data_IF_117869251814
#
_entry.id   IF_117869251814
#
_cell.length_a   1.000
_cell.length_b   1.000
_cell.length_c   1.000
_cell.angle_alpha   90.00
_cell.angle_beta   90.00
_cell.angle_gamma   90.00
#
_symmetry.space_group_name_H-M   'P 1'
#
loop_
_entity.id
_entity.type
_entity.pdbx_description
1 polymer ?
#
# COMPACT_ATOMS: atom_id res chain seq x y z
N UNK A 1 -16.11 5.58 -1.32
CA UNK A 1 -16.15 4.10 -0.88
C UNK A 1 -15.87 4.22 0.48
N UNK A 2 -16.90 3.61 1.35
CA UNK A 2 -16.25 3.65 2.82
C UNK A 2 -15.31 2.11 3.73
N UNK A 3 -14.54 2.78 3.96
CA UNK A 3 -13.61 1.64 4.57
C UNK A 3 -13.48 2.20 5.95
N UNK A 4 -13.50 1.61 7.47
CA UNK A 4 -14.26 2.18 8.23
C UNK A 4 -13.51 1.09 9.91
N UNK A 5 -12.18 1.87 10.09
CA UNK A 5 -11.01 1.64 11.15
C UNK A 5 -11.71 0.08 12.21
N UNK A 6 -10.54 -0.73 11.98
CA UNK A 6 -9.53 -1.36 12.90
C UNK A 6 -8.34 -1.59 12.40
N UNK A 7 -6.93 -0.80 13.24
CA UNK A 7 -5.59 -1.54 12.94
C UNK A 7 -5.30 -2.61 13.65
N UNK A 8 -4.50 -3.72 12.68
CA UNK A 8 -3.45 -4.81 13.32
C UNK A 8 -2.99 -4.67 12.09
N UNK A 9 -1.56 -4.46 12.28
CA UNK A 9 -0.21 -5.24 11.31
C UNK A 9 0.40 -6.47 11.88
N UNK A 10 0.94 -6.91 10.89
CA UNK A 10 2.43 -7.56 11.37
C UNK A 10 1.78 -9.70 11.32
N UNK A 11 2.83 -10.43 10.57
CA UNK A 11 4.04 -10.62 9.37
C UNK A 11 3.97 -11.30 8.42
N UNK A 12 4.70 -11.25 7.08
CA UNK A 12 5.97 -11.61 7.10
C UNK A 12 6.63 -11.51 5.26
N UNK A 13 6.47 -10.29 4.94
CA UNK A 13 6.73 -9.82 3.32
C UNK A 13 6.78 -8.60 3.13
N UNK A 14 5.66 -7.67 3.51
CA UNK A 14 5.44 -6.46 3.07
C UNK A 14 4.82 -5.59 3.54
N UNK A 15 5.08 -5.30 5.20
CA UNK A 15 4.66 -4.62 6.53
C UNK A 15 5.30 -3.58 6.81
N UNK A 16 6.76 -3.39 6.67
CA UNK A 16 7.31 -2.01 7.79
C UNK A 16 8.55 -1.74 6.27
N UNK A 17 9.08 -0.37 6.52
CA UNK A 17 10.00 -0.17 5.72
C UNK A 17 11.28 -0.96 5.78
N UNK A 18 12.10 -1.75 4.56
CA UNK A 18 12.79 -2.72 4.47
C UNK A 18 14.05 -1.98 4.62
N UNK A 19 13.99 -0.39 4.04
CA UNK A 19 15.21 0.12 4.04
C UNK A 19 15.56 1.01 5.31
N UNK A 20 16.28 0.73 6.53
CA UNK A 20 16.23 1.95 7.58
C UNK A 20 17.45 2.63 6.58
N UNK A 21 16.90 4.23 7.49
CA UNK A 21 16.92 5.50 6.83
C UNK A 21 18.80 6.04 7.14
N UNK A 22 19.57 4.94 8.03
CA UNK A 22 20.64 5.68 8.07
C UNK A 22 21.71 4.62 6.88
N UNK A 23 20.95 4.45 5.74
CA UNK A 23 21.63 3.17 5.10
C UNK A 23 21.73 4.08 3.85
N UNK A 24 22.74 3.95 3.57
CA UNK A 24 23.07 5.04 1.68
C UNK A 24 22.12 3.80 0.87
N UNK A 25 21.41 4.65 -0.25
CA UNK A 25 21.24 4.01 -1.37
C UNK A 25 21.10 4.75 -2.37
N UNK A 26 21.12 4.37 -3.56
CA UNK A 26 21.36 5.09 -5.51
C UNK A 26 20.93 6.57 -5.25
N UNK A 27 20.06 6.95 -4.27
CA UNK A 27 19.36 8.38 -4.24
C UNK A 27 19.97 8.97 -3.43
N UNK A 28 20.75 8.38 -2.09
CA UNK A 28 21.29 9.52 -1.25
C UNK A 28 22.62 9.66 -1.84
N UNK A 29 23.33 9.02 -2.73
CA UNK A 29 24.14 8.95 -3.73
C UNK A 29 24.50 10.31 -4.64
N UNK A 30 23.40 9.90 -5.80
CA UNK A 30 22.84 11.22 -5.99
C UNK A 30 22.49 12.09 -6.08
N UNK A 31 21.66 12.51 -5.03
CA UNK A 31 21.42 13.91 -4.10
C UNK A 31 22.67 14.20 -3.39
N UNK A 32 23.61 13.72 -2.86
CA UNK A 32 24.76 14.17 -2.50
C UNK A 32 25.66 14.90 -3.15
N UNK A 33 25.50 14.28 -5.17
CA UNK A 33 26.21 14.90 -6.18
C UNK A 33 25.21 16.06 -6.63
N UNK A 34 24.32 16.52 -6.13
CA UNK A 34 23.70 17.81 -6.45
C UNK A 34 22.23 17.33 -7.61
N UNK A 35 22.09 16.01 -7.41
CA UNK A 35 20.40 15.70 -8.27
C UNK A 35 19.20 15.73 -7.61
N UNK A 36 18.23 15.71 -8.35
CA UNK A 36 17.47 15.96 -8.08
C UNK A 36 16.42 15.02 -8.31
N UNK A 37 15.73 13.50 -7.10
CA UNK A 37 16.10 12.54 -7.16
C UNK A 37 14.12 12.25 -7.09
N UNK A 38 13.73 11.41 -7.43
CA UNK A 38 12.55 10.97 -7.45
C UNK A 38 12.48 9.25 -7.71
N UNK A 39 11.05 8.48 -6.94
CA UNK A 39 10.53 7.57 -7.15
C UNK A 39 9.23 7.22 -7.66
N UNK A 40 8.89 6.94 -8.89
CA UNK A 40 7.85 6.78 -9.39
C UNK A 40 7.49 5.50 -9.96
N UNK A 41 6.05 5.15 -9.52
CA UNK A 41 5.54 3.67 -9.69
C UNK A 41 5.64 3.08 -8.72
N UNK A 42 6.15 1.42 -8.68
CA UNK A 42 6.25 -0.20 -8.29
C UNK A 42 7.44 0.42 -6.83
N UNK A 43 6.62 0.47 -5.76
CA UNK A 43 7.56 0.59 -5.10
C UNK A 43 7.80 -0.72 -4.31
N UNK A 44 7.14 -1.57 -3.40
CA UNK A 44 7.34 -2.87 -2.71
C UNK A 44 8.12 -2.83 -1.88
N UNK A 45 8.94 -2.28 -1.60
CA UNK A 45 10.42 -2.50 -0.18
C UNK A 45 9.45 -2.04 0.98
N UNK A 46 8.19 -2.06 1.17
CA UNK A 46 7.35 -1.66 2.59
C UNK A 46 7.39 -0.12 3.07
N UNK A 47 6.35 0.79 4.03
CA UNK A 47 6.51 1.68 4.25
C UNK A 47 6.17 1.95 5.63
N UNK A 48 6.46 2.39 6.40
CA UNK A 48 5.96 2.46 7.68
C UNK A 48 6.53 2.06 8.81
N UNK A 49 6.16 2.14 9.97
CA UNK A 49 6.92 1.49 11.34
C UNK A 49 6.15 -0.12 11.43
N UNK A 50 7.30 -0.79 12.33
CA UNK A 50 6.99 -2.19 12.47
C UNK A 50 5.01 -2.32 12.92
N UNK A 51 4.56 -1.63 13.24
CA UNK A 51 3.08 -1.63 14.22
C UNK A 51 1.88 -1.74 13.24
N UNK A 52 2.45 -1.30 11.71
CA UNK A 52 1.61 -0.97 10.61
C UNK A 52 1.28 0.21 10.06
N UNK A 53 0.77 0.16 9.26
CA UNK A 53 0.40 1.95 8.41
C UNK A 53 -1.02 2.33 9.01
N UNK A 54 -1.01 3.46 9.49
CA UNK A 54 -2.17 4.40 9.33
C UNK A 54 -2.29 4.82 7.87
N UNK A 55 -3.35 4.22 7.31
CA UNK A 55 -3.35 4.90 5.88
C UNK A 55 -3.88 5.99 5.68
N UNK A 56 -4.58 6.62 6.88
CA UNK A 56 -5.12 8.02 7.03
C UNK A 56 -4.62 9.33 7.35
N UNK A 57 -2.83 8.86 7.66
CA UNK A 57 -1.98 10.11 7.90
C UNK A 57 -0.69 9.98 7.33
N UNK A 58 0.08 10.95 7.23
CA UNK A 58 1.68 11.09 6.90
C UNK A 58 2.06 9.34 7.36
N UNK A 59 2.87 8.75 6.49
CA UNK A 59 3.02 7.60 7.01
C UNK A 59 4.70 7.84 6.70
N UNK A 60 5.12 7.22 8.04
CA UNK A 60 6.74 7.80 8.23
C UNK A 60 7.37 6.77 7.18
N UNK A 61 8.90 6.58 7.26
CA UNK A 61 9.81 6.01 6.66
C UNK A 61 9.17 5.30 4.94
N UNK A 62 9.49 6.34 4.07
CA UNK A 62 8.63 6.31 2.63
C UNK A 62 10.11 6.59 2.18
N UNK A 63 9.97 6.49 0.51
CA UNK A 63 11.41 7.15 -0.33
C UNK A 63 11.54 8.28 0.32
N UNK A 64 10.81 8.98 0.71
CA UNK A 64 11.55 10.63 0.70
C UNK A 64 12.48 10.54 1.98
N UNK A 65 12.25 9.70 3.22
CA UNK A 65 13.32 9.46 4.23
C UNK A 65 14.84 8.55 3.70
N UNK A 66 14.63 7.78 2.41
CA UNK A 66 15.70 7.34 2.26
C UNK A 66 16.73 7.87 0.65
N UNK A 67 16.19 9.00 0.68
CA UNK A 67 17.21 10.11 -0.46
C UNK A 67 16.44 10.16 -1.69
N UNK A 68 15.38 9.94 -1.98
CA UNK A 68 14.31 10.73 -2.69
C UNK A 68 14.06 12.25 -2.69
N UNK A 69 13.53 13.25 -2.96
CA UNK A 69 13.05 14.93 -3.27
C UNK A 69 11.82 14.36 -3.12
N UNK A 70 10.98 13.20 -4.33
CA UNK A 70 9.98 13.08 -4.59
C UNK A 70 9.62 11.83 -4.70
N UNK A 71 8.39 11.28 -4.55
CA UNK A 71 7.46 10.17 -4.60
C UNK A 71 6.25 10.16 -4.90
N UNK A 72 5.82 9.34 -5.92
CA UNK A 72 4.60 9.10 -6.47
C UNK A 72 4.93 7.34 -6.76
N UNK A 73 4.08 6.62 -5.48
CA UNK A 73 4.07 5.29 -5.97
C UNK A 73 3.14 4.25 -5.25
N UNK A 74 3.16 3.38 -6.16
CA UNK A 74 2.09 2.01 -5.76
C UNK A 74 2.85 1.35 -4.30
N UNK A 75 2.06 1.27 -3.39
CA UNK A 75 2.62 0.97 -2.35
C UNK A 75 3.29 -0.76 -2.51
N UNK A 76 2.89 -1.21 -2.96
CA UNK A 76 3.49 -2.83 -2.83
C UNK A 76 3.05 -3.41 -4.38
N UNK A 77 2.03 -4.06 -4.91
CA UNK A 77 1.95 -4.56 -6.06
C UNK A 77 0.12 -4.37 -6.53
N UNK A 78 -0.36 -4.61 -7.52
CA UNK A 78 -1.06 -3.98 -8.08
C UNK A 78 -2.41 -5.21 -8.07
N UNK A 79 -1.95 -6.63 -7.56
CA UNK A 79 -2.75 -6.82 -6.98
C UNK A 79 -3.49 -7.02 -5.34
N UNK A 80 -2.62 -6.31 -4.90
CA UNK A 80 -2.50 -5.85 -3.45
C UNK A 80 -3.70 -4.97 -2.81
N UNK A 81 -4.07 -4.99 -1.80
CA UNK A 81 -4.80 -3.66 -1.21
C UNK A 81 -3.64 -3.27 -0.27
N UNK A 82 -3.62 -1.76 -0.10
CA UNK A 82 -4.93 -0.61 -0.76
C UNK A 82 -4.23 -0.76 -2.13
N UNK A 83 -5.62 -0.41 -3.34
CA UNK A 83 -5.32 0.24 -4.36
C UNK A 83 -5.04 1.18 -4.76
N UNK A 84 -4.44 1.90 -4.20
CA UNK A 84 -4.05 3.66 -4.37
C UNK A 84 -2.34 3.87 -4.39
N UNK A 85 -2.41 5.16 -5.03
CA UNK A 85 -1.14 5.93 -4.81
C UNK A 85 -0.62 6.76 -3.77
N UNK A 86 0.23 6.72 -3.12
CA UNK A 86 0.82 8.06 -2.60
C UNK A 86 1.70 8.26 -3.24
N UNK A 87 1.70 9.68 -2.81
CA UNK A 87 2.34 11.12 -3.19
C UNK A 87 2.77 11.61 -1.89
N UNK A 88 4.56 11.99 -1.85
CA UNK A 88 5.19 12.20 -0.74
C UNK A 88 4.58 11.46 0.72
N UNK A 89 4.74 10.28 1.01
CA UNK A 89 4.16 9.61 2.22
C UNK A 89 2.16 9.83 2.28
N UNK A 90 1.82 10.07 1.90
CA UNK A 90 0.01 10.72 1.61
C UNK A 90 -0.49 9.73 0.72
N UNK A 91 -1.59 9.20 0.91
CA UNK A 91 -2.29 8.77 0.30
C UNK A 91 -3.37 10.10 -0.73
N UNK A 92 -3.14 10.09 -1.92
CA UNK A 92 -3.33 10.97 -2.96
C UNK A 92 -5.43 10.74 -2.83
N UNK A 93 -5.51 11.66 -3.13
CA UNK A 93 -6.98 12.62 -2.86
C UNK A 93 -8.12 10.91 -1.69
N UNK A 94 -7.37 10.80 -0.47
CA UNK A 94 -7.69 10.61 0.75
C UNK A 94 -9.33 11.52 1.09
N UNK A 95 -10.24 11.08 1.49
CA UNK A 95 -11.33 11.74 2.05
C UNK A 95 -11.28 11.16 3.66
N UNK A 96 -11.57 12.98 4.51
CA UNK A 96 -11.76 12.05 5.98
C UNK A 96 -13.32 11.79 6.02
N UNK A 97 -14.10 11.80 5.19
CA UNK A 97 -15.23 11.32 5.31
C UNK A 97 -15.29 10.02 4.86
N UNK A 98 -13.97 9.44 3.81
CA UNK A 98 -14.45 7.62 3.35
C UNK A 98 -12.87 6.87 4.01
N UNK A 99 -12.52 7.19 4.99
CA UNK A 99 -11.35 6.79 5.88
C UNK A 99 -11.01 5.35 4.84
N UNK A 100 -9.43 5.08 4.78
CA UNK A 100 -9.28 4.27 4.69
C UNK A 100 -8.81 2.82 5.77
N UNK A 101 -9.16 1.63 5.35
CA UNK A 101 -8.59 0.59 6.19
C UNK A 101 -8.18 -0.73 5.42
N UNK A 102 -7.03 -1.40 6.00
CA UNK A 102 -6.38 -2.69 5.03
C UNK A 102 -6.47 -3.40 6.64
N UNK A 103 -6.34 -4.98 5.97
CA UNK A 103 -6.53 -5.39 6.96
C UNK A 103 -6.43 -7.03 6.00
N UNK A 104 -5.28 -7.67 6.22
CA UNK A 104 -4.47 -8.95 5.57
C UNK A 104 -5.01 -9.95 6.45
N UNK A 105 -5.70 -10.06 7.35
CA UNK A 105 -6.35 -10.91 8.57
C UNK A 105 -7.29 -11.73 8.58
N UNK A 106 -8.45 -10.91 8.56
CA UNK A 106 -9.97 -10.63 8.35
C UNK A 106 -10.54 -10.13 7.65
N UNK A 107 -11.62 -10.39 7.25
CA UNK A 107 -12.49 -9.71 6.26
C UNK A 107 -12.86 -7.62 6.96
N UNK A 108 -12.69 -6.73 5.95
CA UNK A 108 -13.17 -5.44 6.45
C UNK A 108 -15.22 -5.40 6.29
N UNK A 109 -15.98 -5.73 7.32
CA UNK A 109 -17.21 -5.05 7.00
C UNK A 109 -17.82 -5.69 5.54
N UNK A 110 -18.39 -5.11 4.51
CA UNK A 110 -19.77 -6.22 3.68
C UNK A 110 -18.89 -6.13 2.56
N UNK A 111 -17.73 -4.98 2.30
CA UNK A 111 -17.08 -5.18 0.95
C UNK A 111 -17.42 -6.50 0.43
N UNK A 112 -17.53 -6.19 -1.30
CA UNK A 112 -17.87 -7.60 -2.23
C UNK A 112 -16.57 -7.83 -2.98
N UNK A 113 -16.44 -9.39 -2.55
CA UNK A 113 -15.20 -10.41 -2.39
C UNK A 113 -15.36 -11.09 -3.60
N UNK A 114 -14.32 -11.58 -4.28
CA UNK A 114 -14.33 -12.06 -5.53
C UNK A 114 -14.93 -14.03 -5.59
N UNK A 115 -14.43 -14.60 -4.26
CA UNK A 115 -15.20 -15.57 -3.59
C UNK A 115 -16.70 -15.27 -3.32
N UNK A 116 -17.61 -14.43 -2.78
CA UNK A 116 -18.71 -14.18 -1.89
C UNK A 116 -19.36 -13.67 -3.35
N UNK A 117 -18.66 -12.79 -4.37
CA UNK A 117 -19.32 -12.37 -5.45
C UNK A 117 -18.65 -12.48 -7.07
N UNK A 118 -19.03 -13.61 -7.61
CA UNK A 118 -18.08 -13.61 -8.62
C UNK A 118 -18.57 -13.06 -9.80
N UNK A 119 -19.98 -12.92 -9.53
CA UNK A 119 -20.92 -11.95 -10.48
C UNK A 119 -19.90 -10.75 -10.77
N UNK A 120 -19.91 -10.11 -10.03
CA UNK A 120 -19.04 -8.95 -9.90
C UNK A 120 -17.73 -8.98 -10.83
N UNK A 121 -16.89 -10.04 -10.99
CA UNK A 121 -15.71 -10.01 -11.34
C UNK A 121 -16.09 -9.56 -13.03
N UNK A 122 -14.99 -8.58 -13.27
CA UNK A 122 -14.83 -8.58 -14.75
C UNK A 122 -13.38 -9.58 -15.30
N UNK A 123 -12.52 -10.06 -14.38
CA UNK A 123 -11.75 -11.17 -14.93
C UNK A 123 -11.74 -11.81 -13.59
N UNK A 124 -12.04 -13.01 -13.62
CA UNK A 124 -11.32 -14.31 -12.83
C UNK A 124 -10.41 -14.95 -12.62
N UNK A 125 -10.48 -14.78 -11.04
CA UNK A 125 -9.08 -15.61 -10.59
C UNK A 125 -8.99 -16.81 -10.59
N UNK A 126 -7.64 -17.29 -10.94
CA UNK A 126 -7.10 -19.05 -10.98
C UNK A 126 -7.11 -19.71 -9.55
N UNK A 127 -5.79 -19.01 -8.95
CA UNK A 127 -5.34 -19.53 -7.89
C UNK A 127 -5.41 -18.22 -7.23
N UNK A 128 -5.88 -18.21 -5.72
CA UNK A 128 -6.09 -17.12 -4.67
C UNK A 128 -6.59 -15.94 -4.97
N UNK A 129 -6.61 -14.45 -4.76
CA UNK A 129 -6.69 -13.47 -5.28
C UNK A 129 -8.55 -13.50 -5.10
N UNK A 130 -8.88 -13.88 -4.27
CA UNK A 130 -10.75 -13.85 -4.40
C UNK A 130 -11.27 -13.25 -3.37
N UNK A 131 -10.50 -11.90 -2.61
CA UNK A 131 -10.59 -11.16 -1.63
C UNK A 131 -11.23 -10.19 -2.57
N UNK A 132 -11.70 -8.91 -1.58
CA UNK A 132 -12.26 -7.48 -1.78
C UNK A 132 -11.90 -7.15 -3.73
N UNK A 133 -12.50 -6.77 -4.18
CA UNK A 133 -12.95 -6.66 -5.30
C UNK A 133 -12.52 -4.84 -5.51
N UNK A 134 -11.59 -4.72 -6.20
CA UNK A 134 -11.77 -2.84 -7.04
C UNK A 134 -11.83 -3.35 -8.44
N UNK A 135 -12.74 -2.40 -9.25
CA UNK A 135 -12.69 -2.13 -10.71
C UNK A 135 -13.00 -3.43 -10.96
N UNK A 136 -13.76 -5.03 -10.71
CA UNK A 136 -14.15 -5.77 -11.11
C UNK A 136 -13.30 -6.74 -11.45
N UNK A 137 -11.95 -6.18 -9.89
CA UNK A 137 -10.79 -7.81 -10.05
C UNK A 137 -10.29 -7.85 -8.70
N UNK A 138 -10.56 -9.04 -8.58
CA UNK A 138 -10.39 -9.71 -7.00
C UNK A 138 -8.89 -9.23 -6.77
N UNK A 139 -8.56 -8.97 -4.98
CA UNK A 139 -7.13 -8.76 -4.89
C UNK A 139 -6.73 -9.72 -4.10
N UNK A 140 -5.70 -9.87 -3.21
CA UNK A 140 -4.94 -10.44 -2.74
C UNK A 140 -5.43 -9.36 -1.52
N UNK A 141 -5.87 -9.46 0.38
CA UNK A 141 -6.48 -8.61 0.65
C UNK A 141 -6.91 -9.84 2.04
N UNK A 142 -6.98 -10.92 2.21
CA UNK A 142 -6.64 -12.07 3.71
C UNK A 142 -5.84 -13.03 3.29
N UNK A 143 -5.53 -13.47 4.53
CA UNK A 143 -4.69 -14.80 3.80
C UNK A 143 -5.60 -16.30 4.19
N UNK A 144 -5.21 -16.82 3.34
CA UNK A 144 -5.87 -18.42 3.56
C UNK A 144 -5.25 -19.07 4.32
#
# INVERSE_FOLDING_TARGET
MAFKFCSFAIDNNDAFALIPARHQTVATFFKKAGYATAAIGKWHLGLGDRGGIDWNKPIPHTPNDIGFDESFIMPATSDRVPCVYLRNGRVLNLSPDDPLEVNYQHKIGNLPTGKENPELLRMRYSHGHYMTIVNGISRIGLRG
#
